data_IF_578441391699
#
_entry.id   IF_578441391699
#
_cell.length_a   1.000
_cell.length_b   1.000
_cell.length_c   1.000
_cell.angle_alpha   90.00
_cell.angle_beta   90.00
_cell.angle_gamma   90.00
#
_symmetry.space_group_name_H-M   'P 1'
#
loop_
_entity.id
_entity.type
_entity.pdbx_description
1 polymer ?
#
# COMPACT_ATOMS: atom_id res chain seq x y z
N UNK A 1 -4.84 22.40 21.22
CA UNK A 1 -5.99 21.81 21.27
C UNK A 1 -5.47 20.34 21.43
N UNK A 2 -5.84 19.38 22.67
CA UNK A 2 -5.22 18.73 23.39
C UNK A 2 -6.00 17.61 22.12
N UNK A 3 -5.85 16.01 21.56
CA UNK A 3 -6.51 15.22 21.04
C UNK A 3 -6.30 13.91 22.16
N UNK A 4 -7.94 14.18 22.25
CA UNK A 4 -7.75 12.75 23.29
C UNK A 4 -8.70 11.63 22.49
N UNK A 5 -7.45 10.65 22.67
CA UNK A 5 -7.36 8.86 21.56
C UNK A 5 -8.33 8.18 22.29
N UNK A 6 -9.63 7.40 22.45
CA UNK A 6 -10.44 6.89 22.85
C UNK A 6 -10.56 5.74 21.60
N UNK A 7 -10.07 4.84 22.57
CA UNK A 7 -10.23 2.92 21.75
C UNK A 7 -11.50 2.87 22.49
N UNK A 8 -12.55 2.56 21.77
CA UNK A 8 -14.10 2.03 21.81
C UNK A 8 -14.46 1.54 20.23
N UNK A 9 -14.30 0.11 20.84
CA UNK A 9 -15.04 -0.38 20.17
C UNK A 9 -16.62 -1.01 20.33
N UNK A 10 -17.30 -0.50 19.15
CA UNK A 10 -18.80 -0.76 18.71
C UNK A 10 -20.01 -0.98 17.97
N UNK A 11 -20.51 -1.75 17.51
CA UNK A 11 -21.04 -2.02 16.75
C UNK A 11 -21.96 -1.06 16.34
N UNK A 12 -22.29 -0.89 14.47
CA UNK A 12 -23.27 -0.16 13.91
C UNK A 12 -24.54 -0.65 14.60
N UNK A 13 -25.65 0.28 15.28
CA UNK A 13 -26.60 -0.65 15.38
C UNK A 13 -27.80 0.22 14.91
N UNK A 14 -27.22 1.27 14.11
CA UNK A 14 -28.50 1.85 12.69
C UNK A 14 -27.74 2.07 11.48
N UNK A 15 -28.05 2.30 10.84
CA UNK A 15 -27.81 2.95 9.35
C UNK A 15 -28.76 3.51 8.33
N UNK A 16 -29.02 4.63 8.39
CA UNK A 16 -29.97 5.35 7.46
C UNK A 16 -29.88 4.72 6.15
N UNK A 17 -31.24 3.99 5.75
CA UNK A 17 -31.34 3.85 4.10
C UNK A 17 -31.13 5.34 2.96
N UNK A 18 -31.45 6.34 3.89
CA UNK A 18 -31.79 7.54 2.88
C UNK A 18 -30.83 8.54 3.49
N UNK A 19 -30.01 8.88 1.89
CA UNK A 19 -28.77 10.02 2.09
C UNK A 19 -29.42 11.30 2.05
N UNK A 20 -28.86 12.18 2.45
CA UNK A 20 -29.66 13.71 2.63
C UNK A 20 -29.23 14.15 1.68
N UNK A 21 -29.74 14.72 0.09
CA UNK A 21 -29.05 15.12 -0.70
C UNK A 21 -28.58 16.44 -0.60
N UNK A 22 -29.24 17.20 0.07
CA UNK A 22 -28.68 18.56 0.52
C UNK A 22 -26.92 18.69 0.95
N UNK A 23 -27.14 17.38 1.91
CA UNK A 23 -25.77 17.62 2.37
C UNK A 23 -25.13 16.72 2.22
N UNK A 24 -25.35 16.04 1.21
CA UNK A 24 -24.11 14.30 0.79
C UNK A 24 -24.15 13.47 2.31
N UNK A 25 -24.53 13.67 3.58
CA UNK A 25 -24.52 12.83 4.53
C UNK A 25 -25.68 11.59 4.92
N UNK A 26 -25.16 10.75 5.20
CA UNK A 26 -25.92 9.69 6.28
C UNK A 26 -25.72 9.23 7.30
N UNK A 27 -27.54 9.18 8.00
CA UNK A 27 -27.05 8.74 9.32
C UNK A 27 -26.62 7.48 9.79
N UNK A 28 -25.74 7.06 10.94
CA UNK A 28 -25.02 6.39 11.39
C UNK A 28 -25.14 6.56 13.11
N UNK A 29 -26.29 5.38 13.53
CA UNK A 29 -25.85 4.95 15.03
C UNK A 29 -24.83 4.06 15.72
N UNK A 30 -23.82 4.24 16.65
CA UNK A 30 -23.39 3.70 17.40
C UNK A 30 -23.35 3.73 18.74
N UNK A 31 -23.50 2.84 19.68
CA UNK A 31 -23.28 2.36 21.19
C UNK A 31 -22.00 2.63 21.89
N UNK A 32 -21.70 3.07 22.66
CA UNK A 32 -20.21 3.36 23.07
C UNK A 32 -20.07 3.56 24.39
N UNK A 33 -19.79 2.37 25.51
CA UNK A 33 -19.28 2.63 26.46
C UNK A 33 -18.77 3.83 27.09
N UNK A 34 -19.33 4.56 28.29
CA UNK A 34 -18.41 6.03 28.45
C UNK A 34 -18.04 5.75 30.16
N UNK A 35 -17.58 4.74 30.46
CA UNK A 35 -17.67 4.63 31.85
C UNK A 35 -16.70 5.40 32.28
N UNK A 36 -15.52 6.20 32.04
CA UNK A 36 -14.44 7.17 32.19
C UNK A 36 -14.80 8.53 31.72
N UNK A 37 -16.69 8.36 31.92
CA UNK A 37 -17.28 10.09 31.13
C UNK A 37 -16.35 11.22 30.71
N UNK A 38 -15.47 10.60 29.81
CA UNK A 38 -14.61 11.46 28.90
C UNK A 38 -15.17 12.02 27.29
N UNK A 39 -16.04 11.26 26.99
CA UNK A 39 -17.46 11.71 25.93
C UNK A 39 -18.37 12.49 26.57
N UNK A 40 -18.46 13.99 26.00
CA UNK A 40 -19.70 14.63 26.54
C UNK A 40 -20.29 14.75 25.27
N UNK A 41 -21.85 14.92 25.77
CA UNK A 41 -23.09 15.39 24.61
C UNK A 41 -22.48 16.46 24.15
N UNK A 42 -22.36 16.51 22.38
CA UNK A 42 -22.64 17.64 22.01
C UNK A 42 -21.31 17.84 21.80
N UNK A 43 -20.19 17.12 21.66
CA UNK A 43 -19.22 17.18 21.19
C UNK A 43 -18.91 16.34 20.14
N UNK A 44 -17.95 17.12 19.12
CA UNK A 44 -17.87 16.69 17.41
C UNK A 44 -16.56 15.19 18.06
N UNK A 45 -16.75 13.86 17.45
CA UNK A 45 -15.95 13.60 17.40
C UNK A 45 -15.61 13.01 16.30
N UNK A 46 -14.26 12.41 15.82
CA UNK A 46 -13.99 11.82 14.47
C UNK A 46 -13.69 9.74 14.94
N UNK A 47 -15.04 9.42 14.37
CA UNK A 47 -15.14 7.66 14.59
C UNK A 47 -14.01 7.07 13.30
N UNK A 48 -14.08 6.12 13.28
CA UNK A 48 -13.40 4.83 12.60
C UNK A 48 -14.58 4.28 12.30
N UNK A 49 -14.91 3.86 11.08
CA UNK A 49 -15.72 3.16 10.60
C UNK A 49 -15.42 1.73 9.66
N UNK A 50 -15.30 0.71 10.17
CA UNK A 50 -14.94 -0.51 9.44
C UNK A 50 -15.92 -1.02 8.53
N UNK A 51 -15.93 -0.86 7.20
CA UNK A 51 -17.37 -1.12 6.44
C UNK A 51 -17.24 -2.37 6.34
N UNK A 52 -16.26 -2.98 6.10
CA UNK A 52 -15.60 -5.00 5.93
C UNK A 52 -14.24 -4.88 5.77
N UNK A 53 -14.48 -6.32 5.42
CA UNK A 53 -13.00 -7.38 5.25
C UNK A 53 -12.59 -7.55 3.51
N UNK A 54 -11.41 -7.36 3.08
CA UNK A 54 -11.80 -8.00 1.66
C UNK A 54 -10.09 -9.19 1.33
N UNK A 55 -11.06 -10.32 1.55
CA UNK A 55 -9.71 -11.29 1.65
C UNK A 55 -9.09 -11.51 0.36
N UNK A 56 -8.00 -12.33 0.11
CA UNK A 56 -7.34 -12.41 -1.48
C UNK A 56 -6.95 -10.75 -2.00
N UNK A 57 -6.64 -10.38 -1.02
CA UNK A 57 -6.10 -8.50 -1.36
C UNK A 57 -4.55 -8.81 -1.59
N UNK A 58 -3.77 -8.13 -2.44
CA UNK A 58 -2.10 -8.11 -2.09
C UNK A 58 -1.97 -6.14 -2.04
N UNK A 59 -1.11 -5.76 -0.67
CA UNK A 59 -0.97 -4.45 -0.01
C UNK A 59 -0.07 -4.07 -1.06
N UNK A 60 0.38 -3.40 -1.77
CA UNK A 60 1.49 -2.81 -2.54
C UNK A 60 2.17 -1.60 -2.36
N UNK A 61 2.99 -1.06 -2.49
CA UNK A 61 3.77 0.53 -1.80
C UNK A 61 3.27 1.68 -3.33
N UNK A 62 2.50 2.46 -3.31
CA UNK A 62 2.03 3.41 -3.73
C UNK A 62 3.59 3.68 -4.89
N UNK A 63 4.44 4.02 -4.72
CA UNK A 63 5.55 3.75 -5.63
C UNK A 63 6.05 2.60 -6.53
N UNK A 64 5.40 1.14 -6.43
CA UNK A 64 5.71 0.36 -6.97
C UNK A 64 4.32 0.09 -8.40
N UNK A 65 3.63 1.03 -8.05
CA UNK A 65 2.30 0.91 -9.03
C UNK A 65 2.73 2.32 -10.13
N UNK A 66 2.95 1.44 -11.16
CA UNK A 66 2.84 2.66 -12.31
C UNK A 66 1.52 2.37 -13.25
N UNK A 67 1.47 3.96 -14.00
CA UNK A 67 0.42 3.88 -15.02
C UNK A 67 1.22 4.30 -16.49
N UNK A 68 0.28 3.74 -17.47
CA UNK A 68 0.51 3.55 -18.90
C UNK A 68 -1.16 3.99 -19.59
N UNK A 69 -0.97 4.31 -20.81
CA UNK A 69 -1.94 4.25 -21.32
C UNK A 69 -3.06 3.16 -21.87
N UNK A 70 -2.48 2.16 -21.57
CA UNK A 70 -3.41 0.70 -20.89
C UNK A 70 -3.78 0.29 -19.58
N UNK A 71 -3.74 1.04 -18.53
CA UNK A 71 -3.98 1.37 -17.06
C UNK A 71 -2.63 0.90 -16.03
N UNK A 72 -2.95 0.56 -15.29
CA UNK A 72 -1.61 0.04 -13.85
C UNK A 72 -1.41 -0.96 -14.25
N UNK A 73 -0.48 -0.82 -14.15
CA UNK A 73 0.46 -1.90 -13.66
C UNK A 73 1.81 -1.94 -12.60
N UNK A 74 2.69 -3.08 -12.50
CA UNK A 74 3.73 -3.20 -11.78
C UNK A 74 4.48 -3.93 -12.40
N UNK A 75 5.88 -3.39 -11.87
CA UNK A 75 6.99 -4.72 -12.19
C UNK A 75 6.97 -5.92 -11.28
N UNK A 76 7.08 -7.35 -11.73
CA UNK A 76 7.35 -8.71 -11.36
C UNK A 76 8.41 -9.26 -11.66
N UNK A 77 9.24 -9.26 -10.47
CA UNK A 77 10.81 -10.33 -11.22
C UNK A 77 9.90 -11.78 -10.72
N UNK A 78 10.82 -12.17 -11.69
CA UNK A 78 10.45 -13.87 -12.51
C UNK A 78 11.73 -14.70 -11.69
N UNK A 79 11.83 -15.80 -11.23
CA UNK A 79 12.45 -16.99 -11.13
C UNK A 79 13.96 -16.82 -11.85
N UNK A 80 14.44 -15.68 -12.98
CA UNK A 80 15.25 -15.83 -13.59
C UNK A 80 15.59 -14.48 -13.18
N UNK A 81 15.12 -13.79 -12.14
CA UNK A 81 15.74 -12.40 -11.84
C UNK A 81 15.36 -11.34 -13.27
N UNK A 82 14.46 -11.59 -14.06
CA UNK A 82 14.19 -10.60 -15.18
C UNK A 82 12.55 -10.13 -14.54
N UNK A 83 12.60 -9.11 -15.09
CA UNK A 83 11.52 -7.71 -15.16
C UNK A 83 10.63 -7.75 -15.89
N UNK A 84 9.28 -8.52 -15.64
CA UNK A 84 8.10 -8.22 -16.50
C UNK A 84 6.95 -7.43 -16.23
N UNK A 85 6.22 -6.58 -17.31
CA UNK A 85 5.44 -5.72 -16.38
C UNK A 85 4.14 -6.68 -16.54
N UNK A 86 3.32 -6.33 -15.36
CA UNK A 86 2.14 -7.11 -15.14
C UNK A 86 1.20 -6.35 -14.85
N UNK A 87 0.34 -6.21 -15.62
CA UNK A 87 -1.13 -5.17 -15.54
C UNK A 87 -1.79 -5.88 -14.21
N UNK A 88 -2.58 -4.56 -13.46
CA UNK A 88 -3.00 -5.15 -12.28
C UNK A 88 -4.10 -4.06 -12.08
N UNK A 89 -5.34 -4.55 -11.09
CA UNK A 89 -6.99 -4.32 -11.52
C UNK A 89 -6.51 -3.37 -9.64
N UNK A 90 -6.43 -2.23 -9.46
CA UNK A 90 -6.26 -1.35 -8.21
C UNK A 90 -7.70 -1.16 -7.31
N UNK A 91 -7.81 -0.94 -6.48
CA UNK A 91 -8.73 -0.85 -5.47
C UNK A 91 -8.36 0.37 -4.71
N UNK A 92 -8.95 0.83 -3.92
CA UNK A 92 -9.16 1.61 -3.26
C UNK A 92 -7.41 1.98 -2.38
N UNK A 93 -7.19 3.15 -1.58
CA UNK A 93 -5.45 3.32 -0.98
C UNK A 93 -5.81 2.87 0.56
N UNK A 94 -5.37 2.36 1.43
CA UNK A 94 -4.92 2.04 2.23
C UNK A 94 -3.76 2.54 2.96
N UNK A 95 -3.69 3.70 3.21
CA UNK A 95 -2.63 4.52 3.76
C UNK A 95 -1.49 5.08 3.01
N UNK A 96 -0.48 4.18 2.74
CA UNK A 96 0.32 4.51 1.64
C UNK A 96 0.90 3.58 0.54
N UNK A 97 -0.65 2.46 0.46
CA UNK A 97 -0.83 1.35 0.07
C UNK A 97 -1.43 1.21 -1.20
N UNK A 98 -1.50 0.65 -2.18
CA UNK A 98 -2.59 0.38 -2.84
C UNK A 98 -3.13 -0.67 -2.78
N UNK A 99 -4.54 -0.97 -2.56
CA UNK A 99 -4.88 -2.45 -2.86
C UNK A 99 -5.42 -2.90 -4.06
N UNK A 100 -4.41 -4.27 -5.00
CA UNK A 100 -4.71 -4.91 -5.61
C UNK A 100 -5.18 -5.92 -5.42
N UNK A 101 -6.84 -6.19 -5.99
CA UNK A 101 -7.82 -6.75 -6.43
C UNK A 101 -7.29 -7.59 -7.32
N UNK A 102 -6.82 -7.84 -8.30
CA UNK A 102 -6.14 -8.52 -9.13
C UNK A 102 -5.30 -8.60 -9.91
N UNK A 103 -4.50 -9.78 -10.25
CA UNK A 103 -3.14 -9.29 -11.21
C UNK A 103 -2.24 -9.97 -10.70
N UNK A 104 -1.89 -10.09 -9.50
CA UNK A 104 -0.63 -10.80 -8.91
C UNK A 104 -1.32 -11.52 -8.61
N UNK A 105 0.21 -12.88 -7.96
CA UNK A 105 -0.03 -14.45 -6.85
C UNK A 105 1.06 -14.06 -6.18
N UNK A 106 0.17 -15.04 -5.00
CA UNK A 106 0.61 -15.03 -3.83
C UNK A 106 2.55 -15.22 -4.19
N UNK A 107 3.38 -15.31 -3.45
CA UNK A 107 5.04 -15.41 -3.59
C UNK A 107 5.19 -15.00 -4.67
N UNK A 108 4.92 -14.07 -5.54
CA UNK A 108 5.64 -12.84 -6.25
C UNK A 108 6.18 -11.91 -5.80
N UNK A 109 7.71 -11.94 -6.70
CA UNK A 109 8.52 -10.36 -6.22
C UNK A 109 8.03 -8.94 -6.85
N UNK A 110 7.67 -8.31 -6.32
CA UNK A 110 7.37 -7.03 -6.65
C UNK A 110 8.65 -5.71 -6.51
N UNK A 111 8.81 -5.24 -7.51
CA UNK A 111 9.86 -4.02 -7.89
C UNK A 111 9.28 -2.96 -7.01
N UNK A 112 9.83 -2.32 -6.22
CA UNK A 112 9.51 -1.34 -5.51
C UNK A 112 9.97 0.02 -5.86
N UNK A 113 11.22 -0.12 -6.21
CA UNK A 113 12.48 0.63 -6.28
C UNK A 113 13.02 1.13 -7.80
N UNK A 114 13.60 2.03 -8.13
CA UNK A 114 14.18 2.39 -9.12
C UNK A 114 13.51 2.31 -10.44
N UNK A 115 12.25 1.99 -10.69
CA UNK A 115 11.29 1.69 -11.43
C UNK A 115 11.75 2.43 -13.12
N UNK A 116 12.25 3.48 -13.05
CA UNK A 116 11.89 4.49 -13.83
C UNK A 116 13.43 3.83 -14.72
N UNK A 117 14.32 3.24 -14.28
CA UNK A 117 15.47 2.39 -14.49
C UNK A 117 15.11 0.91 -15.63
N UNK A 118 14.03 0.61 -15.03
CA UNK A 118 13.69 -1.08 -15.41
C UNK A 118 13.15 -0.82 -16.63
N UNK A 119 13.44 -1.84 -17.91
CA UNK A 119 12.81 -2.46 -18.84
C UNK A 119 12.24 -3.78 -19.16
N UNK A 120 11.54 -4.11 -19.54
CA UNK A 120 10.85 -5.30 -19.98
C UNK A 120 12.02 -6.36 -19.86
N UNK A 121 12.29 -7.17 -19.52
CA UNK A 121 13.34 -8.68 -19.71
C UNK A 121 15.11 -7.70 -19.15
N UNK A 122 14.84 -6.83 -18.36
CA UNK A 122 16.08 -6.84 -17.54
C UNK A 122 16.69 -7.47 -16.47
N UNK A 123 17.10 -7.88 -16.36
CA UNK A 123 18.34 -8.18 -15.23
C UNK A 123 18.21 -7.83 -14.15
N UNK A 124 17.92 -7.91 -12.96
CA UNK A 124 17.67 -7.40 -11.61
C UNK A 124 18.28 -8.08 -10.83
N UNK A 125 18.93 -7.60 -9.37
CA UNK A 125 19.01 -8.38 -8.23
C UNK A 125 18.43 -7.78 -7.25
N UNK A 126 17.44 -8.37 -7.15
CA UNK A 126 16.54 -8.18 -6.18
C UNK A 126 17.13 -8.90 -4.80
N UNK A 127 16.68 -6.94 -3.95
CA UNK A 127 17.14 -7.31 -2.04
C UNK A 127 15.96 -6.98 -1.45
N UNK A 128 15.40 -7.27 -0.56
CA UNK A 128 14.46 -7.26 0.09
C UNK A 128 14.27 -5.18 0.85
N UNK A 129 13.28 -4.78 0.87
CA UNK A 129 13.35 -3.38 0.99
C UNK A 129 13.32 -3.41 2.66
N UNK A 130 14.45 -2.29 2.37
CA UNK A 130 15.50 -1.69 3.29
C UNK A 130 16.44 -1.63 3.77
N UNK A 131 17.17 -2.79 2.73
CA UNK A 131 18.79 -3.10 2.66
C UNK A 131 18.86 -2.41 1.67
N UNK A 132 20.62 -1.58 2.19
CA UNK A 132 21.12 -0.89 1.02
C UNK A 132 21.75 -1.73 0.47
N UNK A 133 21.45 -1.21 -0.92
CA UNK A 133 21.99 -1.92 -2.42
C UNK A 133 22.93 -2.41 -2.34
N UNK A 134 24.05 -3.34 -1.95
CA UNK A 134 24.75 -4.55 -1.99
C UNK A 134 25.76 -3.97 -3.20
N UNK A 135 26.57 -3.05 -3.33
CA UNK A 135 27.69 -2.62 -4.61
C UNK A 135 28.40 -3.30 -4.87
N UNK A 136 28.76 -3.64 -5.80
CA UNK A 136 29.37 -4.85 -6.14
C UNK A 136 31.40 -4.45 -6.05
N UNK A 137 32.00 -4.59 -4.85
CA UNK A 137 33.34 -3.88 -4.27
C UNK A 137 34.30 -4.27 -6.37
N UNK A 138 34.42 -2.22 -6.74
CA UNK A 138 35.51 -3.07 -7.75
C UNK A 138 36.55 -3.59 -7.72
N UNK A 139 36.29 -4.94 -8.36
CA UNK A 139 37.49 -5.62 -8.62
C UNK A 139 38.75 -5.05 -9.00
N UNK A 140 39.71 -4.79 -8.20
CA UNK A 140 40.64 -4.36 -8.74
C UNK A 140 41.84 -4.86 -9.41
N UNK A 141 41.33 -4.54 -10.94
CA UNK A 141 42.44 -5.34 -11.71
C UNK A 141 43.87 -4.20 -11.47
N UNK A 142 44.70 -5.10 -10.80
CA UNK A 142 45.85 -5.36 -10.83
C UNK A 142 46.80 -5.04 -12.47
N UNK A 143 46.83 -4.12 -12.80
CA UNK A 143 47.61 -4.14 -14.13
C UNK A 143 48.83 -4.43 -13.86
N UNK A 144 49.61 -5.00 -14.12
CA UNK A 144 51.46 -5.42 -14.08
C UNK A 144 51.38 -4.35 -15.19
N UNK A 145 52.08 -3.30 -14.64
CA UNK A 145 52.89 -2.60 -15.78
C UNK A 145 54.51 -3.60 -15.74
N UNK A 146 54.50 -3.89 -16.85
CA UNK A 146 56.05 -4.36 -17.25
C UNK A 146 56.74 -3.42 -17.59
N UNK A 147 57.67 -2.89 -16.83
CA UNK A 147 59.17 -2.38 -17.34
C UNK A 147 60.09 -2.81 -18.38
N UNK A 148 60.57 -2.26 -19.15
CA UNK A 148 61.60 -2.47 -19.82
C UNK A 148 62.35 -0.95 -20.08
#
# INVERSE_FOLDING_TARGET
MKRINIHCFSKLNFASSQIDASLGTQQFRATFENSDKKLLPGQFVRARVVTGSKDGVFLVPQAAVMTSYQGKFVFVVNENNEVAPRPVVVGSWLGKDWVILSGLQAGEKVAVDNLIKLRPGAKVAPHPVGEPPVMPSPTAQSGKAKQV
#
